data_IF_070534503874
#
_entry.id   IF_070534503874
#
_cell.length_a   1.000
_cell.length_b   1.000
_cell.length_c   1.000
_cell.angle_alpha   90.00
_cell.angle_beta   90.00
_cell.angle_gamma   90.00
#
_symmetry.space_group_name_H-M   'P 1'
#
loop_
_entity.id
_entity.type
_entity.pdbx_description
1 polymer ?
#
# COMPACT_ATOMS: atom_id res chain seq x y z
N UNK A 1 -11.55 13.72 11.90
CA UNK A 1 -11.01 12.42 10.68
C UNK A 1 -10.45 11.51 12.12
N UNK A 2 -10.83 10.86 12.89
CA UNK A 2 -10.65 10.31 14.28
C UNK A 2 -9.90 8.67 13.28
N UNK A 3 -8.45 8.40 13.48
CA UNK A 3 -7.97 7.26 13.91
C UNK A 3 -8.18 6.54 14.68
N UNK A 4 -9.39 5.55 14.81
CA UNK A 4 -9.52 4.74 15.88
C UNK A 4 -8.05 3.32 15.69
N UNK A 5 -7.09 3.56 17.03
CA UNK A 5 -6.59 2.88 17.86
C UNK A 5 -7.11 1.21 18.09
N UNK A 6 -7.07 0.68 16.61
CA UNK A 6 -7.49 -0.92 16.74
C UNK A 6 -5.94 -2.19 17.43
N UNK A 7 -6.68 -2.31 18.22
CA UNK A 7 -6.36 -3.56 19.18
C UNK A 7 -4.78 -4.26 18.53
N UNK A 8 -3.82 -4.65 19.39
CA UNK A 8 -2.55 -5.22 18.74
C UNK A 8 -2.75 -6.31 18.53
N UNK A 9 -3.76 -7.08 18.53
CA UNK A 9 -3.86 -8.48 17.97
C UNK A 9 -4.12 -8.24 16.15
N UNK A 10 -4.89 -7.20 15.75
CA UNK A 10 -4.89 -6.98 14.32
C UNK A 10 -3.97 -7.22 13.88
N UNK A 11 -2.54 -6.29 14.51
CA UNK A 11 -1.17 -5.87 13.83
C UNK A 11 -0.53 -7.27 13.43
N UNK A 12 -0.24 -8.51 14.29
CA UNK A 12 -0.02 -8.96 13.79
C UNK A 12 -0.53 -10.46 12.79
N UNK A 13 -1.82 -9.55 11.99
CA UNK A 13 -2.41 -10.65 11.29
C UNK A 13 -2.23 -9.90 9.94
N UNK A 14 -2.21 -8.72 9.90
CA UNK A 14 -1.77 -8.08 8.70
C UNK A 14 -0.08 -8.57 8.14
N UNK A 15 0.74 -8.59 9.40
CA UNK A 15 2.25 -9.51 8.74
C UNK A 15 2.19 -11.37 8.03
N UNK A 16 0.87 -11.91 9.13
CA UNK A 16 1.18 -13.11 8.38
C UNK A 16 0.41 -12.96 7.09
N UNK A 17 -0.76 -12.09 6.99
CA UNK A 17 -1.89 -12.04 5.34
C UNK A 17 -0.66 -11.85 4.37
N UNK A 18 0.11 -10.56 4.89
CA UNK A 18 1.28 -10.22 3.56
C UNK A 18 2.22 -11.47 3.35
N UNK A 19 2.62 -12.03 4.31
CA UNK A 19 3.53 -13.06 3.97
C UNK A 19 2.91 -14.47 3.03
N UNK A 20 1.36 -14.91 3.18
CA UNK A 20 0.92 -15.66 3.13
C UNK A 20 0.71 -15.63 1.63
N UNK A 21 0.23 -14.18 1.26
CA UNK A 21 -0.57 -13.56 -0.18
C UNK A 21 0.99 -13.74 -0.62
N UNK A 22 1.77 -12.95 -0.28
CA UNK A 22 3.24 -12.98 -1.37
C UNK A 22 3.82 -14.10 -1.49
N UNK A 23 3.62 -15.25 -0.93
CA UNK A 23 3.98 -16.34 -1.08
C UNK A 23 3.37 -17.35 -1.95
N UNK A 24 2.04 -17.55 -1.98
CA UNK A 24 0.86 -18.09 -2.81
C UNK A 24 1.39 -16.86 -4.03
N UNK A 25 1.55 -15.80 -4.03
CA UNK A 25 1.68 -14.73 -5.38
C UNK A 25 2.80 -15.82 -5.79
N UNK A 26 3.77 -15.83 -5.83
CA UNK A 26 5.01 -16.48 -5.83
C UNK A 26 5.34 -17.73 -6.19
N UNK A 27 4.48 -18.68 -5.35
CA UNK A 27 4.59 -20.16 -6.12
C UNK A 27 3.53 -20.49 -6.99
N UNK A 28 2.43 -19.31 -7.43
CA UNK A 28 1.23 -19.24 -8.61
C UNK A 28 1.98 -19.23 -9.48
N UNK A 29 2.77 -17.80 -9.72
CA UNK A 29 3.47 -17.25 -10.76
C UNK A 29 4.87 -18.31 -11.35
N UNK A 30 5.46 -18.84 -10.27
CA UNK A 30 6.46 -19.49 -10.58
C UNK A 30 5.89 -21.03 -11.29
N UNK A 31 4.19 -21.51 -10.30
CA UNK A 31 3.79 -22.73 -11.51
C UNK A 31 3.42 -22.18 -12.73
N UNK A 32 3.11 -20.96 -12.73
CA UNK A 32 2.26 -20.92 -13.97
C UNK A 32 3.54 -20.86 -15.26
N UNK A 33 4.64 -19.92 -14.78
CA UNK A 33 5.73 -19.92 -15.58
C UNK A 33 6.22 -21.44 -16.24
N UNK A 34 6.72 -22.16 -14.86
CA UNK A 34 7.20 -23.87 -15.63
C UNK A 34 6.14 -24.03 -16.34
N UNK A 35 4.22 -24.66 -16.37
CA UNK A 35 3.70 -25.00 -17.13
C UNK A 35 3.97 -24.06 -18.65
N UNK A 36 3.92 -23.04 -18.77
CA UNK A 36 3.79 -22.28 -20.20
C UNK A 36 5.39 -22.58 -20.57
N UNK A 37 6.66 -22.62 -20.18
CA UNK A 37 7.54 -23.12 -20.35
C UNK A 37 7.55 -24.59 -21.14
N UNK A 38 7.15 -25.52 -20.54
CA UNK A 38 6.84 -26.63 -20.44
C UNK A 38 5.86 -26.59 -22.00
N UNK A 39 5.02 -26.43 -22.01
CA UNK A 39 3.90 -26.36 -23.09
C UNK A 39 5.10 -25.34 -24.34
N UNK A 40 5.56 -24.51 -23.80
CA UNK A 40 6.29 -23.71 -24.98
C UNK A 40 7.41 -25.14 -25.04
N UNK A 41 7.94 -25.65 -24.90
CA UNK A 41 8.92 -27.07 -25.00
C UNK A 41 8.13 -27.86 -26.21
N UNK A 42 7.10 -28.49 -25.34
CA UNK A 42 6.78 -29.25 -26.09
C UNK A 42 5.80 -28.91 -27.72
N UNK A 43 5.61 -27.49 -27.66
CA UNK A 43 4.90 -26.98 -29.34
C UNK A 43 6.71 -26.77 -29.93
N UNK A 44 7.45 -26.68 -29.23
CA UNK A 44 8.49 -26.20 -30.25
C UNK A 44 9.48 -27.71 -30.68
N UNK A 45 9.27 -28.94 -30.03
CA UNK A 45 9.64 -30.21 -30.18
C UNK A 45 8.89 -30.80 -31.39
N UNK A 46 7.61 -30.86 -31.33
CA UNK A 46 6.38 -31.28 -32.26
C UNK A 46 6.36 -30.27 -33.85
N UNK A 47 6.88 -29.03 -33.70
CA UNK A 47 7.51 -28.15 -34.76
C UNK A 47 8.61 -28.60 -35.84
N UNK A 48 9.45 -28.86 -34.76
CA UNK A 48 10.94 -29.60 -35.46
C UNK A 48 10.95 -30.78 -36.16
N UNK A 49 9.52 -31.60 -35.96
CA UNK A 49 9.71 -33.30 -36.17
C UNK A 49 9.41 -33.49 -37.56
N UNK A 50 8.27 -32.31 -38.05
CA UNK A 50 7.73 -33.56 -39.50
C UNK A 50 7.80 -31.80 -40.43
N UNK A 51 8.34 -31.95 -41.58
CA UNK A 51 8.08 -31.66 -42.90
C UNK A 51 7.08 -30.25 -43.15
N UNK A 52 7.73 -28.58 -42.36
CA UNK A 52 7.25 -27.49 -43.22
C UNK A 52 8.43 -26.77 -42.95
N UNK A 53 8.48 -26.88 -44.80
CA UNK A 53 9.50 -26.34 -45.72
C UNK A 53 8.70 -25.11 -46.69
N UNK A 54 7.45 -24.72 -46.50
CA UNK A 54 6.73 -23.73 -47.40
C UNK A 54 5.50 -22.64 -46.67
N UNK A 55 4.80 -23.04 -45.78
CA UNK A 55 3.83 -22.45 -45.26
C UNK A 55 3.82 -21.69 -44.14
N UNK A 56 4.00 -20.17 -44.11
CA UNK A 56 3.93 -19.28 -43.00
C UNK A 56 4.77 -19.18 -41.70
N UNK A 57 6.04 -18.78 -42.46
CA UNK A 57 7.09 -18.30 -41.70
C UNK A 57 6.63 -17.36 -40.60
N UNK A 58 5.44 -16.55 -41.20
CA UNK A 58 5.18 -15.10 -40.92
C UNK A 58 4.23 -15.20 -38.90
N UNK A 59 2.96 -16.30 -39.15
CA UNK A 59 2.50 -16.71 -38.09
C UNK A 59 3.22 -17.46 -36.88
N UNK A 60 4.56 -18.18 -37.07
CA UNK A 60 4.84 -19.42 -35.88
C UNK A 60 5.15 -17.99 -35.89
N UNK A 61 5.95 -16.68 -36.11
CA UNK A 61 7.09 -15.74 -35.32
C UNK A 61 6.23 -14.94 -34.57
N UNK A 62 4.77 -14.64 -34.51
CA UNK A 62 4.09 -13.79 -33.78
C UNK A 62 4.08 -15.00 -32.40
N UNK A 63 3.39 -16.08 -32.87
CA UNK A 63 2.91 -17.10 -31.82
C UNK A 63 4.18 -17.09 -30.77
N UNK A 64 5.51 -17.47 -31.76
CA UNK A 64 6.89 -17.26 -30.88
C UNK A 64 6.95 -16.14 -29.93
N UNK A 65 7.09 -15.19 -30.56
CA UNK A 65 7.40 -14.38 -29.92
C UNK A 65 6.22 -13.37 -28.61
N UNK A 66 4.98 -14.24 -28.81
CA UNK A 66 3.80 -13.72 -27.76
C UNK A 66 4.37 -14.52 -26.64
N UNK A 67 4.74 -15.97 -27.09
CA UNK A 67 4.85 -16.94 -26.24
C UNK A 67 6.25 -16.69 -25.31
N UNK A 68 7.14 -16.07 -25.97
CA UNK A 68 8.18 -15.81 -25.64
C UNK A 68 8.04 -14.39 -24.38
N UNK A 69 7.64 -13.32 -24.96
CA UNK A 69 7.42 -11.93 -24.19
C UNK A 69 6.35 -12.89 -22.74
N UNK A 70 5.50 -13.68 -22.81
CA UNK A 70 4.32 -14.08 -21.77
C UNK A 70 5.32 -14.72 -20.60
N UNK A 71 5.97 -15.31 -21.06
CA UNK A 71 7.20 -16.20 -20.01
C UNK A 71 8.47 -15.23 -19.63
N UNK A 72 8.98 -14.50 -20.22
CA UNK A 72 9.67 -13.06 -19.45
C UNK A 72 8.59 -12.72 -18.57
N UNK A 73 7.72 -12.04 -18.93
CA UNK A 73 6.41 -11.42 -18.00
C UNK A 73 6.68 -11.75 -16.80
N UNK A 74 6.09 -13.44 -16.80
CA UNK A 74 6.08 -14.47 -15.58
C UNK A 74 7.24 -14.87 -15.04
N UNK A 75 8.51 -14.52 -15.45
CA UNK A 75 9.87 -14.75 -14.99
C UNK A 75 9.98 -13.63 -14.11
N UNK A 76 9.69 -12.15 -14.58
CA UNK A 76 9.83 -11.21 -13.79
C UNK A 76 9.09 -11.05 -12.61
N UNK A 77 7.80 -11.61 -12.81
CA UNK A 77 6.34 -11.61 -11.72
C UNK A 77 6.87 -12.31 -10.44
N UNK A 78 7.63 -13.82 -11.17
CA UNK A 78 8.27 -14.52 -9.88
C UNK A 78 9.43 -13.35 -9.34
N UNK A 79 10.69 -13.19 -9.90
CA UNK A 79 12.19 -12.49 -9.04
C UNK A 79 11.26 -11.60 -8.55
N UNK A 80 10.14 -10.90 -8.46
CA UNK A 80 9.47 -9.78 -7.62
C UNK A 80 8.50 -10.29 -6.80
N UNK A 81 7.81 -11.08 -7.00
CA UNK A 81 7.27 -11.65 -5.71
C UNK A 81 8.44 -12.10 -4.73
N UNK A 82 9.64 -12.92 -5.31
CA UNK A 82 10.34 -13.40 -4.64
C UNK A 82 11.15 -12.17 -3.64
N UNK A 83 11.34 -11.29 -4.78
CA UNK A 83 12.16 -10.11 -3.74
C UNK A 83 11.36 -9.48 -2.48
N UNK A 84 9.91 -9.64 -3.10
CA UNK A 84 8.77 -8.84 -1.93
C UNK A 84 8.65 -9.59 -0.63
N UNK A 85 8.75 -11.28 -1.22
CA UNK A 85 8.68 -12.21 0.45
C UNK A 85 9.91 -12.11 0.84
N UNK A 86 11.27 -11.78 0.15
CA UNK A 86 12.26 -11.96 1.01
C UNK A 86 12.23 -10.33 1.88
N UNK A 87 12.21 -9.70 1.45
CA UNK A 87 11.97 -8.20 1.88
C UNK A 87 10.94 -7.89 3.33
N UNK A 88 9.90 -8.91 3.17
CA UNK A 88 9.09 -8.84 4.20
C UNK A 88 9.60 -9.79 4.91
N UNK A 89 10.33 -10.74 5.28
CA UNK A 89 10.95 -11.93 6.19
C UNK A 89 12.02 -11.34 6.93
N UNK A 90 13.45 -10.38 6.00
CA UNK A 90 14.25 -9.28 6.79
C UNK A 90 13.51 -8.30 6.58
N UNK A 91 12.36 -7.97 6.91
CA UNK A 91 12.15 -6.34 7.35
C UNK A 91 12.84 -4.92 6.77
N UNK A 92 12.78 -5.45 5.53
CA UNK A 92 14.19 -4.70 4.64
C UNK A 92 13.39 -3.38 4.14
N UNK A 93 12.96 -2.42 4.34
CA UNK A 93 11.90 -0.74 3.41
C UNK A 93 12.81 -1.11 1.94
N UNK A 94 14.00 -0.99 2.11
CA UNK A 94 14.53 -0.92 0.36
C UNK A 94 13.61 -1.61 -0.21
N UNK A 95 14.09 -2.93 -0.16
CA UNK A 95 13.05 -4.55 -0.86
C UNK A 95 11.67 -4.61 -0.56
N UNK A 96 10.94 -3.76 -0.20
CA UNK A 96 9.73 -3.74 0.32
C UNK A 96 9.30 -2.65 -0.72
N UNK A 97 10.01 -1.15 -1.15
CA UNK A 97 9.78 -0.61 -2.31
C UNK A 97 10.39 -0.54 -2.97
N UNK A 98 10.97 -1.64 -3.80
CA UNK A 98 11.30 -1.98 -4.86
C UNK A 98 10.08 -3.02 -5.58
N UNK A 99 9.49 -3.83 -4.44
CA UNK A 99 8.52 -4.89 -5.08
C UNK A 99 6.85 -4.15 -5.19
N UNK A 100 6.81 -2.82 -3.81
CA UNK A 100 5.74 -2.28 -4.20
C UNK A 100 5.45 -1.17 -5.54
N UNK A 101 6.64 -0.58 -6.12
CA UNK A 101 7.12 -0.22 -7.23
C UNK A 101 6.61 -0.96 -8.45
N UNK A 102 7.17 -1.75 -8.25
CA UNK A 102 6.74 -2.67 -9.24
C UNK A 102 5.52 -3.43 -9.39
N UNK A 103 4.69 -3.76 -8.38
CA UNK A 103 3.20 -4.13 -8.39
C UNK A 103 2.46 -3.03 -8.75
N UNK A 104 3.01 -1.97 -8.43
CA UNK A 104 2.30 -0.55 -9.29
C UNK A 104 2.45 -0.20 -10.96
N UNK A 105 3.81 -0.90 -10.99
CA UNK A 105 3.91 -0.67 -12.71
C UNK A 105 3.33 -1.86 -13.54
N UNK A 106 3.10 -3.24 -12.67
CA UNK A 106 2.14 -4.04 -12.82
C UNK A 106 0.88 -3.39 -13.21
N UNK A 107 0.44 -3.56 -12.25
CA UNK A 107 -1.02 -3.19 -12.22
C UNK A 107 -1.32 -2.19 -13.13
N UNK A 108 -0.45 -1.33 -13.82
CA UNK A 108 -0.87 -0.29 -14.68
C UNK A 108 -0.73 -0.95 -16.12
N UNK A 109 0.36 -1.67 -16.21
CA UNK A 109 0.54 -2.36 -17.48
C UNK A 109 -0.42 -3.46 -17.66
N UNK A 110 -0.87 -3.98 -16.91
CA UNK A 110 -1.98 -5.17 -17.04
C UNK A 110 -3.62 -4.19 -17.39
N UNK A 111 -3.42 -3.38 -16.79
CA UNK A 111 -4.79 -2.57 -16.53
C UNK A 111 -4.99 -2.21 -17.74
N UNK A 112 -4.06 -1.67 -18.16
CA UNK A 112 -3.83 -0.26 -20.15
C UNK A 112 -3.86 -1.93 -20.96
N UNK A 113 -3.29 -2.75 -20.87
CA UNK A 113 -3.49 -4.33 -21.68
C UNK A 113 -4.33 -4.74 -21.73
N UNK A 114 -5.64 -5.06 -20.37
CA UNK A 114 -7.26 -5.42 -20.73
C UNK A 114 -7.98 -4.27 -21.63
N UNK A 115 -7.16 -3.20 -21.39
CA UNK A 115 -8.08 -1.98 -21.92
C UNK A 115 -8.13 -2.29 -23.57
N UNK A 116 -6.88 -2.16 -23.87
CA UNK A 116 -6.68 -2.59 -25.31
C UNK A 116 -6.96 -3.88 -25.62
N UNK A 117 -6.97 -5.04 -25.14
CA UNK A 117 -7.35 -6.24 -25.71
C UNK A 117 -9.09 -6.23 -25.20
N UNK A 118 -9.62 -5.74 -24.31
CA UNK A 118 -11.10 -5.40 -24.69
C UNK A 118 -11.73 -4.40 -26.00
N UNK A 119 -10.65 -3.27 -26.07
CA UNK A 119 -10.84 -2.11 -27.24
C UNK A 119 -10.71 -2.69 -28.63
N UNK A 120 -9.91 -3.91 -28.81
CA UNK A 120 -9.89 -4.41 -30.05
C UNK A 120 -10.73 -5.77 -30.27
N UNK A 121 -10.94 -6.39 -28.50
CA UNK A 121 -12.11 -6.99 -29.29
C UNK A 121 -13.13 -6.77 -29.74
N UNK A 122 -13.59 -5.33 -29.27
CA UNK A 122 -15.19 -4.85 -29.78
C UNK A 122 -14.66 -4.35 -31.58
N UNK A 123 -13.90 -4.18 -31.84
CA UNK A 123 -13.65 -4.06 -33.09
C UNK A 123 -14.36 -5.11 -34.17
N UNK A 124 -15.45 -4.67 -35.04
CA UNK A 124 -16.02 -5.52 -35.85
C UNK A 124 -14.88 -6.70 -36.95
N UNK A 125 -13.65 -5.68 -37.23
CA UNK A 125 -12.82 -6.28 -38.25
C UNK A 125 -12.45 -7.26 -37.67
N UNK A 126 -11.69 -7.12 -36.50
CA UNK A 126 -11.05 -8.23 -35.63
C UNK A 126 -11.96 -9.56 -35.38
N UNK A 127 -13.40 -9.43 -34.92
CA UNK A 127 -14.35 -10.35 -34.61
C UNK A 127 -14.52 -11.22 -36.06
N UNK A 128 -14.74 -10.53 -37.22
CA UNK A 128 -14.76 -11.15 -38.57
C UNK A 128 -13.42 -11.50 -38.90
N UNK A 129 -12.31 -11.31 -38.75
CA UNK A 129 -11.38 -11.96 -39.10
C UNK A 129 -10.86 -13.26 -38.29
N UNK A 130 -11.56 -13.50 -36.92
CA UNK A 130 -11.37 -14.41 -36.24
C UNK A 130 -12.28 -15.16 -36.24
N UNK A 131 -13.47 -15.05 -36.56
CA UNK A 131 -14.47 -16.02 -37.09
C UNK A 131 -14.40 -16.64 -38.43
N UNK A 132 -13.75 -16.41 -39.19
CA UNK A 132 -13.65 -16.25 -40.48
C UNK A 132 -12.09 -17.30 -40.34
N UNK A 133 -11.18 -17.13 -40.03
CA UNK A 133 -10.18 -17.81 -38.87
C UNK A 133 -10.03 -19.23 -38.57
N UNK A 134 -10.87 -19.19 -37.32
CA UNK A 134 -11.63 -20.44 -37.13
C UNK A 134 -12.47 -21.34 -37.73
N UNK A 135 -13.26 -20.76 -38.75
CA UNK A 135 -13.91 -21.45 -39.88
C UNK A 135 -12.94 -22.27 -40.65
N UNK A 136 -11.75 -21.77 -40.94
CA UNK A 136 -10.80 -22.64 -41.34
C UNK A 136 -10.05 -23.99 -40.66
N UNK A 137 -10.31 -23.86 -39.63
CA UNK A 137 -9.38 -24.96 -38.56
C UNK A 137 -10.80 -25.44 -38.23
N UNK A 138 -11.04 -27.22 -39.12
CA UNK A 138 -11.96 -27.76 -38.92
C UNK A 138 -12.00 -28.52 -37.35
N UNK A 139 -10.65 -29.48 -36.85
CA UNK A 139 -10.24 -29.65 -35.89
C UNK A 139 -10.89 -29.18 -34.61
N UNK A 140 -10.58 -27.59 -34.82
CA UNK A 140 -10.81 -26.80 -33.29
C UNK A 140 -12.30 -26.44 -33.58
N UNK A 141 -13.35 -26.76 -34.51
CA UNK A 141 -14.72 -26.36 -35.00
C UNK A 141 -15.28 -27.83 -34.14
N UNK A 142 -14.54 -28.83 -34.21
CA UNK A 142 -15.07 -30.34 -33.76
C UNK A 142 -15.58 -30.22 -32.36
N UNK A 143 -14.52 -30.03 -31.68
CA UNK A 143 -14.50 -29.65 -30.02
C UNK A 143 -15.94 -28.77 -29.99
N UNK A 144 -16.04 -27.36 -30.19
CA UNK A 144 -16.42 -26.33 -30.01
C UNK A 144 -17.82 -26.12 -30.38
N UNK A 145 -18.28 -27.27 -31.89
CA UNK A 145 -19.58 -27.53 -31.81
C UNK A 145 -20.36 -28.67 -30.73
N UNK A 146 -19.46 -29.03 -29.95
CA UNK A 146 -20.06 -29.75 -28.72
C UNK A 146 -20.65 -28.77 -27.98
N UNK A 147 -19.71 -27.64 -27.87
CA UNK A 147 -20.59 -26.49 -26.25
C UNK A 147 -21.36 -25.59 -27.47
N UNK A 148 -22.30 -25.82 -28.51
CA UNK A 148 -23.19 -24.96 -29.35
C UNK A 148 -22.52 -23.90 -29.91
N UNK A 149 -20.99 -24.01 -30.57
CA UNK A 149 -20.79 -23.06 -31.50
C UNK A 149 -21.01 -23.21 -32.71
N UNK A 150 -21.64 -22.53 -33.07
CA UNK A 150 -22.27 -22.63 -34.51
C UNK A 150 -21.69 -21.13 -35.80
N UNK A 151 -21.27 -21.11 -36.52
CA UNK A 151 -20.40 -20.05 -37.56
C UNK A 151 -21.31 -18.97 -37.50
N UNK A 152 -22.92 -19.30 -37.44
CA UNK A 152 -23.87 -18.50 -37.48
C UNK A 152 -23.72 -17.56 -36.06
N UNK A 153 -23.45 -18.25 -35.39
CA UNK A 153 -23.88 -17.67 -33.75
C UNK A 153 -21.88 -17.43 -33.33
N UNK A 154 -21.18 -17.80 -33.92
CA UNK A 154 -19.77 -17.12 -33.73
C UNK A 154 -19.26 -15.89 -33.04
N UNK A 155 -19.94 -14.68 -33.51
CA UNK A 155 -20.08 -13.25 -33.05
C UNK A 155 -20.43 -13.31 -31.71
N UNK A 156 -21.87 -13.83 -31.46
CA UNK A 156 -22.33 -13.66 -29.94
C UNK A 156 -21.10 -14.38 -29.05
N UNK A 157 -21.07 -15.54 -29.22
CA UNK A 157 -20.07 -16.73 -28.53
C UNK A 157 -18.82 -15.74 -28.51
N UNK A 158 -18.04 -15.30 -29.49
CA UNK A 158 -16.91 -14.61 -29.21
C UNK A 158 -17.13 -13.59 -28.28
N UNK A 159 -18.12 -12.61 -28.48
CA UNK A 159 -18.65 -11.05 -27.32
C UNK A 159 -18.70 -11.57 -26.11
N UNK A 160 -19.66 -12.70 -25.55
CA UNK A 160 -19.53 -13.50 -24.30
C UNK A 160 -18.06 -14.00 -23.74
N UNK A 161 -17.21 -14.80 -24.80
CA UNK A 161 -15.98 -15.42 -24.33
C UNK A 161 -15.49 -13.78 -23.87
N UNK A 162 -15.29 -12.55 -24.50
CA UNK A 162 -14.47 -11.47 -24.28
C UNK A 162 -15.25 -10.96 -22.93
N UNK A 163 -16.60 -11.02 -22.80
CA UNK A 163 -16.77 -10.61 -21.56
C UNK A 163 -16.69 -10.80 -20.18
N UNK A 164 -16.82 -12.58 -20.45
CA UNK A 164 -16.58 -13.70 -19.34
C UNK A 164 -14.65 -13.12 -19.04
N UNK A 165 -13.94 -13.32 -19.99
CA UNK A 165 -12.38 -12.97 -20.39
C UNK A 165 -11.92 -11.14 -19.36
N UNK A 166 -12.52 -10.48 -19.77
CA UNK A 166 -12.38 -9.24 -18.71
C UNK A 166 -13.30 -9.01 -17.89
N UNK A 167 -14.31 -9.72 -17.46
CA UNK A 167 -14.89 -10.07 -15.96
C UNK A 167 -13.71 -10.52 -15.40
N UNK A 168 -12.86 -11.29 -15.69
CA UNK A 168 -12.16 -12.44 -14.77
C UNK A 168 -10.88 -11.72 -14.78
N UNK A 169 -10.12 -10.66 -16.16
CA UNK A 169 -9.19 -9.98 -15.50
C UNK A 169 -9.77 -8.63 -14.71
N UNK A 170 -10.81 -8.61 -14.87
CA UNK A 170 -11.16 -7.07 -14.06
C UNK A 170 -11.35 -7.63 -12.12
N UNK A 171 -11.15 -8.79 -12.33
CA UNK A 171 -11.70 -9.36 -10.69
C UNK A 171 -9.79 -9.87 -10.31
N UNK A 172 -9.20 -10.29 -10.88
CA UNK A 172 -8.17 -10.23 -10.84
C UNK A 172 -7.36 -9.16 -10.33
N UNK A 173 -7.61 -7.83 -11.44
CA UNK A 173 -6.82 -6.57 -11.03
C UNK A 173 -7.76 -5.86 -9.85
N UNK A 174 -8.90 -6.03 -9.45
CA UNK A 174 -9.68 -5.71 -7.79
C UNK A 174 -8.61 -6.92 -6.99
N UNK A 175 -8.33 -8.11 -7.13
CA UNK A 175 -7.26 -8.13 -5.76
C UNK A 175 -6.05 -8.10 -6.01
N UNK A 176 -5.99 -7.42 -6.88
CA UNK A 176 -4.18 -7.12 -7.27
C UNK A 176 -3.99 -5.41 -6.81
N UNK A 177 -5.15 -5.04 -6.95
CA UNK A 177 -4.95 -3.33 -6.55
C UNK A 177 -5.03 -3.73 -4.57
N UNK A 178 -5.94 -4.30 -4.44
CA UNK A 178 -6.46 -4.42 -2.69
C UNK A 178 -5.32 -4.70 -2.41
N UNK A 179 -4.48 -5.96 -2.56
CA UNK A 179 -2.87 -6.51 -2.51
C UNK A 179 -1.73 -5.50 -2.30
N UNK A 180 -1.35 -4.53 -3.26
CA UNK A 180 -0.69 -3.28 -3.53
C UNK A 180 -1.11 -1.79 -2.73
N UNK A 181 -2.18 -2.06 -2.11
CA UNK A 181 -2.89 -0.81 -1.21
C UNK A 181 -2.61 -1.86 0.07
N UNK A 182 -2.25 -2.48 0.74
CA UNK A 182 -2.15 -3.14 1.52
C UNK A 182 -0.46 -3.23 1.94
N UNK A 183 0.27 -3.69 0.80
CA UNK A 183 1.92 -3.74 0.86
C UNK A 183 2.34 -2.02 0.99
N UNK A 184 0.82 -1.01 0.19
CA UNK A 184 1.58 0.45 0.74
C UNK A 184 1.56 1.03 2.07
N UNK A 185 0.44 0.26 2.58
CA UNK A 185 -0.14 0.85 3.96
C UNK A 185 1.20 0.40 4.90
N UNK A 186 1.16 -1.03 4.61
CA UNK A 186 2.72 -1.70 5.40
C UNK A 186 3.71 -1.17 5.39
N UNK A 187 4.22 -0.55 4.03
CA UNK A 187 4.97 -0.01 3.47
C UNK A 187 5.52 1.51 4.54
N UNK A 188 4.44 2.11 4.53
CA UNK A 188 4.10 3.39 5.15
C UNK A 188 4.36 3.35 6.93
N UNK A 189 3.65 2.13 7.33
CA UNK A 189 3.62 2.10 9.03
C UNK A 189 5.56 1.49 9.02
N UNK A 190 5.60 0.90 8.09
CA UNK A 190 7.17 0.47 8.63
C UNK A 190 8.53 1.61 8.39
N UNK A 191 7.86 2.80 7.77
CA UNK A 191 8.60 3.60 7.18
C UNK A 191 8.60 4.59 8.26
N UNK A 192 6.89 4.79 9.10
CA UNK A 192 6.74 5.52 10.37
C UNK A 192 7.42 5.15 11.56
N UNK A 193 7.16 3.66 11.67
CA UNK A 193 8.11 2.98 13.26
C UNK A 193 9.52 3.12 13.19
N UNK A 194 10.37 3.77 11.92
CA UNK A 194 11.34 3.77 12.03
C UNK A 194 12.45 2.89 12.44
N UNK A 195 13.59 2.70 12.29
CA UNK A 195 14.79 1.95 12.32
C UNK A 195 14.75 1.36 13.98
N UNK A 196 14.32 2.69 15.07
CA UNK A 196 14.54 2.41 16.59
C UNK A 196 13.51 2.27 17.47
N UNK A 197 12.48 1.34 16.71
CA UNK A 197 11.25 0.69 17.75
C UNK A 197 11.25 -0.52 18.12
N UNK A 198 12.00 -1.30 17.30
CA UNK A 198 12.24 -2.71 17.66
C UNK A 198 13.39 -3.13 18.65
N UNK A 199 13.49 -2.33 19.84
CA UNK A 199 14.27 -2.35 20.95
C UNK A 199 13.10 -1.95 22.10
N UNK A 200 12.38 -1.73 22.04
CA UNK A 200 11.76 -1.66 23.93
C UNK A 200 10.33 -2.73 23.74
N UNK A 201 10.08 -3.51 23.04
CA UNK A 201 8.51 -3.87 22.99
C UNK A 201 9.13 -5.51 23.78
N UNK A 202 10.20 -5.31 24.84
CA UNK A 202 10.48 -7.07 25.92
C UNK A 202 10.76 -6.12 26.99
N UNK A 203 10.52 -5.14 27.37
CA UNK A 203 10.65 -4.53 29.10
C UNK A 203 9.14 -4.62 29.19
N UNK A 204 8.54 -5.54 30.06
CA UNK A 204 7.48 -5.04 30.51
C UNK A 204 7.65 -4.61 31.64
N UNK A 205 7.69 -3.82 31.86
CA UNK A 205 8.00 -2.62 33.35
C UNK A 205 7.03 -2.03 33.20
N UNK A 206 5.81 -1.91 34.01
CA UNK A 206 4.98 -0.37 34.14
C UNK A 206 6.17 0.38 34.82
N UNK A 207 6.62 1.32 33.22
CA UNK A 207 7.03 2.70 34.17
C UNK A 207 6.70 3.71 33.23
N UNK A 208 6.11 4.69 34.03
CA UNK A 208 4.99 5.63 33.95
C UNK A 208 5.20 6.84 32.53
N UNK A 209 4.45 6.35 31.32
CA UNK A 209 4.06 6.84 30.43
C UNK A 209 4.73 8.81 30.28
N UNK A 210 5.44 8.95 30.70
CA UNK A 210 6.59 10.32 30.00
C UNK A 210 7.38 10.20 28.70
N UNK A 211 6.73 10.92 27.50
CA UNK A 211 7.68 10.92 26.92
C UNK A 211 9.01 11.66 26.83
N UNK A 212 10.14 11.18 26.59
CA UNK A 212 11.33 11.57 27.02
C UNK A 212 12.00 12.54 25.86
N UNK A 213 12.10 13.66 26.48
CA UNK A 213 12.59 14.63 25.27
C UNK A 213 14.15 15.31 25.58
N UNK A 214 14.75 15.53 24.96
CA UNK A 214 16.41 16.17 25.74
C UNK A 214 16.00 17.69 25.19
N UNK A 215 16.22 18.63 26.00
CA UNK A 215 16.51 20.18 26.13
C UNK A 215 17.76 20.80 25.90
N UNK A 216 18.28 20.66 24.55
CA UNK A 216 19.34 21.35 24.43
C UNK A 216 19.59 23.23 25.32
N UNK A 217 20.70 23.30 25.86
CA UNK A 217 20.50 24.72 26.29
C UNK A 217 20.87 25.53 25.33
N UNK A 218 20.16 26.53 24.95
CA UNK A 218 20.35 27.69 24.35
C UNK A 218 21.46 28.53 24.57
N UNK A 219 22.45 28.38 24.04
CA UNK A 219 23.87 29.07 24.38
C UNK A 219 23.78 30.46 24.12
N UNK A 220 22.85 31.55 23.57
CA UNK A 220 22.42 32.84 23.55
C UNK A 220 21.21 33.10 24.91
N UNK A 221 20.76 32.47 25.50
CA UNK A 221 19.46 32.48 26.07
C UNK A 221 19.81 32.94 27.45
N UNK A 222 21.09 33.51 28.02
CA UNK A 222 21.04 34.01 29.36
C UNK A 222 20.52 35.81 29.40
N UNK A 223 20.00 35.26 28.55
CA UNK A 223 19.67 37.31 28.38
C UNK A 223 17.97 36.97 28.50
N UNK A 224 17.55 37.50 29.42
CA UNK A 224 16.46 38.64 30.12
C UNK A 224 15.38 37.83 28.95
N UNK A 225 14.88 36.74 29.57
CA UNK A 225 13.19 36.74 28.95
C UNK A 225 12.99 36.18 27.38
N UNK A 226 13.92 35.11 26.78
CA UNK A 226 13.50 35.18 25.34
C UNK A 226 12.89 33.44 25.53
N UNK A 227 11.85 33.34 24.54
CA UNK A 227 11.63 31.84 24.43
C UNK A 227 12.24 31.01 24.21
N UNK A 228 12.42 29.72 25.09
CA UNK A 228 13.21 28.20 24.86
C UNK A 228 12.48 27.85 23.47
N UNK A 229 13.18 27.71 22.44
CA UNK A 229 12.92 27.01 21.12
C UNK A 229 12.98 25.37 21.27
N UNK A 230 11.97 24.66 21.30
CA UNK A 230 12.16 23.13 21.33
C UNK A 230 12.16 22.52 19.86
N UNK A 231 13.51 21.96 19.68
CA UNK A 231 13.31 21.06 18.50
C UNK A 231 12.98 19.11 18.58
N UNK A 232 12.26 19.35 18.37
CA UNK A 232 12.17 17.61 18.48
C UNK A 232 13.12 16.78 17.64
N UNK A 233 14.14 15.94 18.46
CA UNK A 233 14.88 15.60 17.73
C UNK A 233 14.89 14.23 17.36
N UNK A 234 14.44 13.41 16.47
CA UNK A 234 14.19 11.74 15.41
C UNK A 234 15.72 12.01 15.08
N UNK A 235 17.27 12.85 15.10
CA UNK A 235 17.97 12.86 14.86
C UNK A 235 19.30 12.73 15.59
N UNK A 236 19.43 13.14 16.90
CA UNK A 236 20.47 12.74 17.26
C UNK A 236 20.71 11.69 18.61
N UNK A 237 22.10 11.01 18.19
CA UNK A 237 22.30 10.11 19.32
C UNK A 237 22.20 10.59 20.68
N UNK A 238 22.40 9.38 21.78
CA UNK A 238 22.10 9.62 23.07
C UNK A 238 23.28 10.25 23.67
N UNK A 239 24.71 9.30 23.18
CA UNK A 239 25.67 10.20 23.48
C UNK A 239 26.17 11.60 22.86
N UNK A 240 26.09 12.00 21.80
CA UNK A 240 25.75 13.52 21.55
C UNK A 240 25.16 14.23 22.02
N UNK A 241 23.60 13.83 22.53
CA UNK A 241 22.82 14.97 23.45
C UNK A 241 23.60 14.96 24.64
N UNK A 242 24.14 13.99 25.04
CA UNK A 242 24.87 14.31 26.82
C UNK A 242 26.08 15.01 26.06
N UNK A 243 27.21 15.20 25.02
CA UNK A 243 27.93 15.52 24.96
C UNK A 243 27.74 17.03 24.58
N UNK A 244 26.52 17.62 24.44
CA UNK A 244 25.97 19.03 24.14
C UNK A 244 25.01 19.66 25.45
N UNK A 245 25.28 18.85 26.66
CA UNK A 245 24.93 19.28 28.49
C UNK A 245 22.81 19.28 27.77
N UNK A 246 22.27 18.69 27.17
CA UNK A 246 21.19 18.54 26.94
C UNK A 246 20.38 18.19 28.63
N UNK A 247 19.23 18.64 28.80
CA UNK A 247 18.96 18.47 30.06
C UNK A 247 18.05 17.83 29.66
N UNK A 248 17.64 16.12 30.50
CA UNK A 248 16.69 15.29 30.12
C UNK A 248 14.83 15.79 31.04
N UNK A 249 14.02 16.00 29.98
CA UNK A 249 12.60 16.35 30.80
C UNK A 249 11.87 15.55 29.80
N UNK A 250 10.90 14.97 30.84
CA UNK A 250 9.99 13.85 31.21
C UNK A 250 8.18 14.64 30.44
N UNK A 251 7.88 14.97 29.15
CA UNK A 251 6.60 15.57 28.97
C UNK A 251 5.61 14.42 29.03
N UNK A 252 5.12 14.83 30.05
CA UNK A 252 3.55 13.89 30.22
C UNK A 252 2.65 14.70 29.45
N UNK A 253 1.85 13.43 27.93
CA UNK A 253 0.75 14.31 27.15
C UNK A 253 -0.42 14.62 28.41
N UNK A 254 -0.78 15.59 28.34
CA UNK A 254 -2.35 16.31 29.00
C UNK A 254 -3.21 15.13 28.39
N UNK A 255 -3.56 13.79 29.44
CA UNK A 255 -4.62 12.80 29.04
C UNK A 255 -5.46 13.68 28.28
N UNK A 256 -5.84 13.37 27.35
CA UNK A 256 -7.24 14.02 26.39
C UNK A 256 -8.27 13.68 27.51
N UNK A 257 -8.47 14.24 28.48
CA UNK A 257 -9.94 13.87 28.73
C UNK A 257 -10.69 13.59 27.81
N UNK A 258 -11.30 12.50 27.30
CA UNK A 258 -12.32 12.67 25.98
C UNK A 258 -13.60 12.75 26.86
N UNK A 259 -13.68 14.33 26.46
CA UNK A 259 -15.59 14.62 26.72
C UNK A 259 -16.04 13.51 26.28
N UNK A 260 -16.63 12.85 27.01
CA UNK A 260 -17.77 12.24 26.33
C UNK A 260 -18.92 13.00 26.43
N UNK A 261 -19.11 12.82 25.34
CA UNK A 261 -20.54 13.89 24.55
C UNK A 261 -21.32 12.84 25.09
N UNK A 262 -22.20 13.22 26.62
CA UNK A 262 -23.56 12.62 27.15
C UNK A 262 -24.45 14.13 26.63
N UNK A 263 -24.63 13.22 25.61
CA UNK A 263 -25.94 14.07 25.13
C UNK A 263 -26.71 14.91 26.01
N UNK A 264 -26.78 16.08 26.63
CA UNK A 264 -28.03 16.21 27.51
C UNK A 264 -29.61 16.55 26.27
N UNK A 265 -30.12 15.97 27.33
CA UNK A 265 -31.88 15.93 26.79
C UNK A 265 -32.05 17.26 26.79
N UNK A 266 -32.79 17.87 25.84
CA UNK A 266 -33.61 19.15 25.35
C UNK A 266 -34.42 19.26 26.29
N UNK A 267 -34.62 19.86 27.44
CA UNK A 267 -36.00 20.00 27.88
C UNK A 267 -36.12 21.42 28.21
N UNK A 268 -36.85 22.51 27.80
CA UNK A 268 -37.62 23.46 27.75
C UNK A 268 -36.70 24.75 28.65
N UNK A 269 -37.21 26.07 27.60
CA UNK A 269 -37.70 27.23 28.81
C UNK A 269 -36.81 28.41 29.09
N UNK A 270 -36.80 29.48 28.10
CA UNK A 270 -37.07 30.86 27.95
C UNK A 270 -36.02 31.85 28.60
N UNK A 271 -36.21 32.82 28.60
CA UNK A 271 -36.13 34.41 29.21
C UNK A 271 -34.68 34.64 29.55
N UNK A 272 -33.80 35.47 29.86
CA UNK A 272 -33.52 36.70 29.24
C UNK A 272 -32.02 37.73 29.52
N UNK A 273 -32.35 38.44 28.82
CA UNK A 273 -30.92 39.58 29.28
C UNK A 273 -29.77 39.83 30.23
N UNK A 274 -28.42 39.64 29.32
CA UNK A 274 -28.19 40.76 30.71
C UNK A 274 -26.66 40.54 30.41
N UNK A 275 -25.90 42.10 29.94
CA UNK A 275 -24.88 42.44 30.32
C UNK A 275 -23.61 42.01 31.20
N UNK A 276 -22.35 41.66 31.31
CA UNK A 276 -21.31 42.46 32.34
C UNK A 276 -19.81 41.66 31.75
N UNK A 277 -19.27 43.05 32.11
CA UNK A 277 -18.05 42.87 31.87
C UNK A 277 -17.42 42.53 33.31
N UNK A 278 -16.22 41.76 33.29
CA UNK A 278 -15.68 41.81 34.33
C UNK A 278 -13.98 40.91 34.27
N UNK A 279 -13.31 41.31 34.35
CA UNK A 279 -11.95 41.18 34.57
C UNK A 279 -11.68 40.38 36.08
N UNK A 280 -10.95 39.06 36.09
CA UNK A 280 -10.18 38.92 37.09
C UNK A 280 -9.30 38.11 37.09
N UNK A 281 -7.60 38.71 37.07
CA UNK A 281 -6.64 38.01 37.67
C UNK A 281 -6.69 37.12 38.89
N UNK A 282 -6.78 35.99 38.89
CA UNK A 282 -6.58 35.21 39.96
C UNK A 282 -5.18 34.16 39.48
N UNK A 283 -3.82 34.91 40.01
CA UNK A 283 -3.28 33.50 40.66
C UNK A 283 -3.25 32.81 41.43
N UNK A 284 -3.19 31.75 41.25
CA UNK A 284 -3.40 30.45 42.05
C UNK A 284 -1.87 29.83 42.47
N UNK A 285 -1.61 29.64 43.51
CA UNK A 285 -0.03 29.57 44.31
C UNK A 285 -0.55 27.88 44.76
N UNK A 286 -0.53 27.29 43.95
CA UNK A 286 -0.24 25.37 44.79
C UNK A 286 0.87 24.76 44.25
N UNK A 287 2.11 24.65 44.52
CA UNK A 287 2.20 23.95 45.87
C UNK A 287 2.25 22.80 46.02
N UNK A 288 2.81 21.62 45.14
CA UNK A 288 3.12 20.26 45.39
C UNK A 288 3.48 19.83 44.79
N UNK A 289 5.20 19.23 45.48
CA UNK A 289 6.25 18.66 45.21
C UNK A 289 6.22 17.39 43.79
N UNK A 290 6.43 18.29 42.36
CA UNK A 290 6.85 17.16 41.63
C UNK A 290 7.06 17.96 40.43
N UNK A 291 8.23 18.41 40.22
CA UNK A 291 8.76 19.51 39.27
C UNK A 291 8.77 19.55 37.77
N UNK A 292 6.93 18.99 37.40
CA UNK A 292 6.67 18.84 36.11
C UNK A 292 6.19 20.77 35.63
N UNK A 293 7.44 21.01 35.04
CA UNK A 293 7.00 22.45 34.03
C UNK A 293 5.92 22.26 33.31
N UNK A 294 4.58 22.23 33.59
CA UNK A 294 3.34 22.23 32.66
C UNK A 294 3.79 23.89 32.09
N UNK A 295 3.86 23.87 30.71
CA UNK A 295 3.88 25.30 30.03
C UNK A 295 2.30 25.12 29.87
N UNK A 296 1.66 26.78 30.15
CA UNK A 296 0.59 26.89 29.61
C UNK A 296 0.67 26.96 27.77
N UNK A 297 0.54 26.02 27.31
CA UNK A 297 0.25 26.04 25.85
C UNK A 297 -1.10 26.14 25.26
N UNK A 298 -1.33 27.53 24.70
CA UNK A 298 -2.65 27.16 24.19
C UNK A 298 -2.89 26.50 22.96
N UNK A 299 -4.40 26.57 22.99
CA UNK A 299 -5.04 25.38 21.53
C UNK A 299 -4.44 26.25 20.89
N UNK A 300 -3.49 25.71 19.31
CA UNK A 300 -3.04 26.36 18.28
C UNK A 300 -2.00 26.86 18.38
N UNK A 301 -0.85 26.79 19.36
CA UNK A 301 0.41 27.32 19.47
C UNK A 301 1.79 26.49 19.15
N UNK A 302 1.36 25.86 18.13
CA UNK A 302 1.77 25.76 17.04
C UNK A 302 3.26 25.11 17.34
N UNK A 303 3.72 24.34 18.86
CA UNK A 303 4.76 23.71 19.07
C UNK A 303 5.14 21.78 18.36
N UNK A 304 3.87 21.81 17.85
CA UNK A 304 4.03 20.44 16.89
C UNK A 304 4.25 20.76 15.28
N UNK A 305 4.79 20.62 14.29
CA UNK A 305 4.66 20.96 13.15
C UNK A 305 3.19 20.10 12.84
N UNK A 306 2.48 21.13 12.00
CA UNK A 306 1.29 20.95 11.66
C UNK A 306 1.86 19.80 10.58
N UNK A 307 1.32 18.64 10.32
CA UNK A 307 1.96 18.18 9.38
C UNK A 307 1.05 18.40 7.89
N UNK A 308 1.67 19.44 6.92
CA UNK A 308 1.39 20.18 5.94
C UNK A 308 1.18 18.60 4.82
N UNK A 309 -0.10 18.21 5.07
CA UNK A 309 -0.46 17.17 3.44
C UNK A 309 0.04 17.83 2.12
N UNK A 310 1.28 17.94 2.04
CA UNK A 310 1.95 18.07 0.90
C UNK A 310 0.96 17.69 -0.51
N UNK A 311 0.23 17.92 -0.97
CA UNK A 311 -1.01 17.78 -2.31
C UNK A 311 -0.07 18.56 -3.36
N UNK A 312 1.06 17.32 -3.75
CA UNK A 312 1.10 17.61 -4.90
C UNK A 312 0.53 17.84 -5.98
N UNK A 313 0.01 18.93 -6.45
CA UNK A 313 -0.52 19.34 -8.01
C UNK A 313 0.47 18.95 -8.88
N UNK A 314 0.23 17.80 -9.85
CA UNK A 314 0.78 17.48 -11.44
C UNK A 314 0.40 18.65 -11.91
N UNK A 315 1.08 18.96 -12.60
CA UNK A 315 1.00 19.85 -14.04
C UNK A 315 1.09 18.79 -15.01
#
# INVERSE_FOLDING_TARGET
>A
MQRSSLPCCFKTSKRTATLVLAGLGAVGNAYAAIHLVAMWWRMRKETESEWEGSADIWTLDIARILGALICTYMAIASVACAAGFYGALKRLPAHVRVFRDYSIADLAFVTLSTLLFAFACVQPTLRGAVCEELSRQPELMRNLIDTGLTIENCDIYFERGVIGIVGVMSVLLICRMQFTLLVTDYYSQLVRAGPGADFEEFSGGEEPTGQRIFLLPSRDAQFKGQPLIYAPLPRLSLAEARQMHATEAYVSRPSRHSHSNSLPHSSSRSHAHSHRRAESLSASRHGNSNGGIALPIRPGEGLIPERKHSRKQSA
#
